data_IF_254440858699
#
_entry.id   IF_254440858699
#
_cell.length_a   1.000
_cell.length_b   1.000
_cell.length_c   1.000
_cell.angle_alpha   90.00
_cell.angle_beta   90.00
_cell.angle_gamma   90.00
#
_symmetry.space_group_name_H-M   'P 1'
#
loop_
_entity.id
_entity.type
_entity.pdbx_description
1 polymer ?
#
# COMPACT_ATOMS: atom_id res chain seq x y z
N UNK A 1 10.03 -11.29 -4.92
CA UNK A 1 10.14 -9.77 -5.84
C UNK A 1 9.82 -10.38 -7.17
N UNK A 2 10.64 -11.54 -7.55
CA UNK A 2 10.94 -12.31 -9.06
C UNK A 2 9.30 -11.96 -9.76
N UNK A 3 8.48 -12.64 -8.91
CA UNK A 3 6.79 -12.44 -9.57
C UNK A 3 6.20 -11.83 -9.82
N UNK A 4 6.28 -10.40 -9.38
CA UNK A 4 5.54 -9.41 -9.19
C UNK A 4 6.47 -8.38 -10.53
N UNK A 5 7.57 -8.96 -10.66
CA UNK A 5 8.31 -8.26 -11.99
C UNK A 5 7.84 -8.95 -13.26
N UNK A 6 7.76 -10.43 -13.05
CA UNK A 6 7.29 -11.16 -13.93
C UNK A 6 5.93 -10.59 -14.88
N UNK A 7 4.91 -10.71 -13.60
CA UNK A 7 3.34 -10.11 -13.95
C UNK A 7 3.62 -8.63 -14.48
N UNK A 8 4.44 -7.58 -13.82
CA UNK A 8 4.48 -6.29 -14.91
C UNK A 8 4.97 -6.63 -15.97
N UNK A 9 5.94 -7.35 -16.00
CA UNK A 9 6.62 -7.46 -17.56
C UNK A 9 5.63 -7.81 -18.63
N UNK A 10 4.89 -9.00 -18.08
CA UNK A 10 3.38 -9.19 -18.63
C UNK A 10 2.31 -8.06 -19.03
N UNK A 11 2.22 -7.84 -18.12
CA UNK A 11 0.89 -6.59 -18.09
C UNK A 11 0.95 -5.57 -18.12
N UNK A 12 2.35 -4.86 -18.32
CA UNK A 12 2.52 -3.11 -17.95
C UNK A 12 2.27 -3.26 -16.72
N UNK A 13 2.14 -1.48 -16.99
CA UNK A 13 2.23 -0.96 -15.20
C UNK A 13 0.78 -0.58 -15.21
N UNK A 14 -0.02 -0.92 -16.46
CA UNK A 14 -1.40 -1.13 -16.27
C UNK A 14 -2.38 -1.20 -15.79
N UNK A 15 -3.70 -1.07 -14.96
CA UNK A 15 -4.81 -1.94 -14.30
C UNK A 15 -4.86 -3.05 -15.00
N UNK A 16 -4.88 -4.57 -14.12
CA UNK A 16 -5.19 -5.98 -14.78
C UNK A 16 -6.21 -5.48 -15.42
N UNK A 17 -6.52 -6.71 -16.39
CA UNK A 17 -7.65 -6.61 -17.17
C UNK A 17 -8.66 -8.07 -15.91
N UNK A 18 -9.80 -7.70 -16.31
CA UNK A 18 -10.90 -8.82 -15.51
C UNK A 18 -10.05 -10.01 -15.37
N UNK A 19 -9.73 -10.58 -17.44
CA UNK A 19 -8.93 -12.17 -17.45
C UNK A 19 -8.09 -12.43 -16.43
N UNK A 20 -6.76 -11.45 -16.10
CA UNK A 20 -6.20 -11.58 -15.29
C UNK A 20 -6.39 -11.88 -14.00
N UNK A 21 -7.19 -10.87 -13.35
CA UNK A 21 -7.92 -10.94 -11.71
C UNK A 21 -8.75 -12.43 -11.89
N UNK A 22 -9.25 -12.71 -12.48
CA UNK A 22 -10.09 -14.19 -12.53
C UNK A 22 -8.96 -14.92 -12.55
N UNK A 23 -7.93 -15.13 -13.01
CA UNK A 23 -6.80 -16.05 -13.07
C UNK A 23 -6.08 -15.60 -11.75
N UNK A 24 -5.98 -14.68 -11.35
CA UNK A 24 -4.99 -14.87 -10.27
C UNK A 24 -6.47 -15.27 -9.05
N UNK A 25 -7.30 -14.89 -8.96
CA UNK A 25 -8.49 -15.62 -7.99
C UNK A 25 -8.34 -16.99 -8.09
N UNK A 26 -8.46 -17.68 -9.50
CA UNK A 26 -8.53 -19.06 -9.27
C UNK A 26 -7.42 -19.67 -8.68
N UNK A 27 -6.39 -19.01 -9.06
CA UNK A 27 -4.67 -19.75 -8.55
C UNK A 27 -4.41 -19.18 -7.36
N UNK A 28 -5.34 -18.74 -6.52
CA UNK A 28 -5.78 -18.23 -4.99
C UNK A 28 -6.65 -19.11 -4.53
N UNK A 29 -6.85 -19.23 -5.09
CA UNK A 29 -8.10 -20.37 -4.62
C UNK A 29 -7.83 -21.95 -4.10
N UNK A 30 -6.82 -21.72 -5.46
CA UNK A 30 -6.82 -23.70 -5.82
C UNK A 30 -5.32 -23.66 -3.88
N UNK A 31 -4.47 -22.84 -3.98
CA UNK A 31 -3.11 -22.64 -3.00
C UNK A 31 -4.15 -22.71 -2.01
N UNK A 32 -5.40 -21.98 -1.92
CA UNK A 32 -6.16 -22.02 -0.65
C UNK A 32 -6.68 -23.65 -0.14
N UNK A 33 -7.32 -24.13 -0.94
CA UNK A 33 -7.98 -25.83 -1.13
C UNK A 33 -6.31 -26.37 -0.78
N UNK A 34 -5.38 -26.86 -1.70
CA UNK A 34 -4.43 -27.25 -1.14
C UNK A 34 -3.78 -27.26 0.26
N UNK A 35 -4.24 -26.65 1.05
CA UNK A 35 -4.17 -26.71 2.16
C UNK A 35 -4.67 -27.87 3.09
N UNK A 36 -5.83 -28.21 2.49
CA UNK A 36 -6.40 -29.72 3.03
C UNK A 36 -7.85 -28.79 3.40
N UNK A 37 -8.08 -27.74 3.42
CA UNK A 37 -9.61 -27.02 4.25
C UNK A 37 -10.50 -27.86 3.06
N UNK A 38 -11.89 -27.80 3.46
CA UNK A 38 -12.74 -28.20 2.25
C UNK A 38 -13.76 -26.95 2.73
N UNK A 39 -14.17 -26.32 1.32
CA UNK A 39 -15.12 -25.84 1.43
C UNK A 39 -15.96 -25.35 0.09
N UNK A 40 -17.15 -25.22 0.47
CA UNK A 40 -18.25 -25.08 -0.29
C UNK A 40 -17.54 -24.22 -1.33
N UNK A 41 -17.80 -24.70 -2.77
CA UNK A 41 -17.41 -23.91 -4.26
C UNK A 41 -17.79 -22.13 -4.13
N UNK A 42 -17.36 -21.20 -4.20
CA UNK A 42 -17.74 -20.10 -4.13
C UNK A 42 -18.65 -19.90 -5.02
N UNK A 43 -19.77 -18.74 -4.90
CA UNK A 43 -20.64 -18.31 -5.97
C UNK A 43 -20.40 -16.99 -6.19
N UNK A 44 -18.97 -16.09 -5.58
CA UNK A 44 -18.56 -15.20 -6.05
C UNK A 44 -17.10 -15.13 -5.53
N UNK A 45 -16.38 -14.45 -6.16
CA UNK A 45 -14.74 -14.58 -6.61
C UNK A 45 -14.74 -13.10 -7.18
N UNK A 46 -13.27 -12.56 -6.26
CA UNK A 46 -12.72 -11.12 -6.47
C UNK A 46 -11.13 -10.88 -6.26
N UNK A 47 -10.46 -11.00 -7.29
CA UNK A 47 -9.29 -10.12 -6.99
C UNK A 47 -9.00 -8.88 -6.93
N UNK A 48 -8.21 -8.24 -6.17
CA UNK A 48 -7.94 -6.92 -6.62
C UNK A 48 -6.32 -7.01 -6.34
N UNK A 49 -5.81 -6.02 -7.30
CA UNK A 49 -4.49 -5.47 -7.25
C UNK A 49 -4.19 -4.19 -6.80
N UNK A 50 -3.23 -4.10 -5.37
CA UNK A 50 -2.66 -2.66 -4.86
C UNK A 50 -1.45 -2.85 -5.39
N UNK A 51 -1.52 -1.43 -6.26
CA UNK A 51 -0.07 -1.53 -6.90
C UNK A 51 1.02 -0.34 -6.03
N UNK A 52 0.32 -0.09 -5.15
CA UNK A 52 1.59 0.57 -4.06
C UNK A 52 1.12 -0.03 -2.38
N UNK A 53 0.76 -1.13 -1.88
CA UNK A 53 -0.02 -1.30 -1.35
C UNK A 53 1.04 -1.48 0.20
N UNK A 54 2.23 -1.96 -0.34
CA UNK A 54 3.17 -1.63 1.04
C UNK A 54 4.27 -0.99 0.93
N UNK A 55 4.97 0.45 1.54
CA UNK A 55 6.14 0.91 1.26
C UNK A 55 6.97 -0.24 1.51
N UNK A 56 8.27 0.00 0.47
CA UNK A 56 9.60 -0.91 0.76
C UNK A 56 10.44 -0.34 2.08
N UNK A 57 10.44 0.48 2.20
CA UNK A 57 11.29 1.50 3.41
C UNK A 57 10.75 2.50 3.76
N UNK A 58 10.89 2.64 5.20
CA UNK A 58 10.29 4.53 5.54
C UNK A 58 11.19 5.77 4.97
N UNK A 59 11.00 6.96 4.68
CA UNK A 59 11.56 7.89 3.82
C UNK A 59 11.68 8.64 5.04
N UNK A 60 11.01 8.85 5.72
CA UNK A 60 11.21 10.12 7.33
C UNK A 60 11.97 9.50 8.39
N UNK A 61 11.77 7.98 8.77
CA UNK A 61 12.04 7.49 9.71
C UNK A 61 11.62 7.95 11.37
N UNK A 62 12.48 8.47 12.02
CA UNK A 62 12.23 9.31 13.59
C UNK A 62 11.19 10.50 12.80
N UNK A 63 11.75 11.26 11.95
CA UNK A 63 11.10 12.61 11.74
C UNK A 63 9.01 12.30 11.51
N UNK A 64 8.72 11.08 10.60
CA UNK A 64 7.40 10.58 10.92
C UNK A 64 7.11 11.54 9.43
N UNK A 65 7.51 12.38 9.30
CA UNK A 65 7.05 12.79 7.87
C UNK A 65 7.82 13.44 7.29
N UNK A 66 8.06 14.38 5.61
CA UNK A 66 8.80 14.68 5.20
C UNK A 66 8.13 16.21 5.07
N UNK A 67 9.29 17.26 5.71
CA UNK A 67 8.91 18.37 6.02
C UNK A 67 10.10 19.27 4.82
N UNK A 68 8.99 20.70 4.58
CA UNK A 68 9.85 21.54 3.62
C UNK A 68 9.85 23.06 4.27
N UNK A 69 10.47 23.37 4.85
CA UNK A 69 10.21 24.71 5.54
C UNK A 69 9.89 25.81 4.42
N UNK A 70 10.80 25.83 3.65
CA UNK A 70 10.82 26.80 2.23
C UNK A 70 9.40 26.78 1.53
N UNK A 71 9.13 25.47 1.86
CA UNK A 71 7.60 25.98 0.80
C UNK A 71 6.59 25.44 2.05
N UNK A 72 6.55 25.54 2.84
CA UNK A 72 5.44 25.15 3.96
C UNK A 72 4.79 23.75 3.51
N UNK A 73 5.37 22.75 3.46
CA UNK A 73 4.69 21.79 2.84
C UNK A 73 4.96 20.47 3.44
N UNK A 74 4.00 19.65 4.01
CA UNK A 74 4.51 18.90 4.90
C UNK A 74 4.08 17.23 3.71
N UNK A 75 4.65 16.12 3.48
CA UNK A 75 4.37 14.96 3.08
C UNK A 75 3.96 13.65 4.41
N UNK A 76 2.96 13.20 4.46
CA UNK A 76 2.87 12.18 5.30
C UNK A 76 1.87 10.88 4.45
N UNK A 77 2.22 9.70 5.28
CA UNK A 77 1.90 8.61 5.28
C UNK A 77 2.00 7.39 5.92
N UNK A 78 2.02 6.36 5.86
CA UNK A 78 2.06 4.87 6.02
C UNK A 78 4.16 4.71 5.96
N UNK A 79 4.13 4.98 4.06
CA UNK A 79 5.21 5.16 3.81
C UNK A 79 6.65 6.19 4.61
N UNK A 80 6.07 7.00 5.32
CA UNK A 80 7.11 7.62 6.38
C UNK A 80 7.44 7.11 7.48
N UNK A 81 6.57 6.22 8.19
CA UNK A 81 6.71 5.66 9.50
C UNK A 81 7.12 3.96 9.51
N UNK A 82 5.92 3.66 9.50
CA UNK A 82 5.75 1.77 9.04
C UNK A 82 4.70 1.55 8.07
N UNK A 83 4.32 0.15 7.72
CA UNK A 83 3.77 -0.25 6.48
C UNK A 83 2.32 -0.54 6.77
N UNK A 84 1.89 0.26 8.03
CA UNK A 84 0.49 -0.07 8.70
C UNK A 84 0.13 1.50 9.03
N UNK A 85 -1.45 0.94 9.68
CA UNK A 85 -2.48 2.03 9.90
C UNK A 85 -1.88 2.88 10.97
N UNK A 86 -1.19 2.36 12.30
CA UNK A 86 -0.69 2.80 12.93
C UNK A 86 0.83 4.27 12.49
N UNK A 87 1.17 3.66 11.86
CA UNK A 87 2.18 4.58 10.83
C UNK A 87 2.01 5.70 10.11
N UNK A 88 0.74 5.18 9.30
CA UNK A 88 -0.13 6.44 8.53
C UNK A 88 -0.72 7.26 9.47
N UNK A 89 -1.31 7.13 10.46
CA UNK A 89 -1.32 8.03 11.44
C UNK A 89 -0.75 8.96 12.24
N UNK A 90 0.18 8.19 12.98
CA UNK A 90 1.53 8.95 13.61
C UNK A 90 2.29 10.07 12.22
N UNK A 91 2.73 9.42 11.13
CA UNK A 91 2.55 10.54 10.28
C UNK A 91 2.21 11.64 9.39
N UNK A 92 0.44 11.74 9.90
CA UNK A 92 -0.33 12.31 9.55
C UNK A 92 -0.14 13.51 10.73
N UNK A 93 0.09 12.74 12.14
CA UNK A 93 0.10 13.78 13.06
C UNK A 93 1.31 14.59 13.48
N UNK A 94 2.27 14.18 12.72
CA UNK A 94 3.71 14.78 12.61
C UNK A 94 3.43 15.84 11.95
N UNK A 95 2.96 15.69 10.37
CA UNK A 95 2.72 16.42 9.58
C UNK A 95 1.96 17.94 10.52
N UNK A 96 0.42 17.92 10.68
CA UNK A 96 -0.03 18.67 11.37
C UNK A 96 0.55 19.42 12.48
N UNK A 97 1.50 18.47 13.18
CA UNK A 97 2.67 19.42 14.39
C UNK A 97 2.85 20.39 13.76
N UNK A 98 3.91 20.05 12.38
CA UNK A 98 4.82 20.85 11.70
C UNK A 98 3.87 22.72 11.43
N UNK A 99 2.83 22.02 10.13
CA UNK A 99 1.79 23.13 10.04
C UNK A 99 1.15 23.96 11.07
N UNK A 100 0.70 23.20 12.37
CA UNK A 100 0.54 23.96 13.43
C UNK A 100 1.57 24.81 14.09
N UNK A 101 2.36 24.80 13.87
CA UNK A 101 3.96 25.79 14.50
C UNK A 101 4.22 26.55 13.33
N UNK A 102 3.59 26.46 12.46
CA UNK A 102 3.40 28.28 11.65
C UNK A 102 2.54 28.73 11.48
N UNK A 103 1.34 28.23 11.94
CA UNK A 103 0.27 29.37 11.95
C UNK A 103 0.63 30.23 13.61
N UNK A 104 0.98 29.68 14.53
CA UNK A 104 1.01 30.19 16.14
C UNK A 104 2.46 31.22 16.01
N UNK A 105 2.96 31.04 14.47
CA UNK A 105 3.91 32.19 14.84
C UNK A 105 3.92 33.54 13.66
N UNK A 106 2.63 33.52 13.06
CA UNK A 106 1.75 34.30 12.29
C UNK A 106 1.14 35.26 13.59
#
# INVERSE_FOLDING_TARGET
MEYAKDVIAHSGLEKPSKETLSKVGNEMLQEFLSTGLSIPQPFFMKAHRWGSAFPAASIAKEEKCVWSEKKKLAICGDFCLSPNVEGAILSGLAAASKLKGLISTL
#
